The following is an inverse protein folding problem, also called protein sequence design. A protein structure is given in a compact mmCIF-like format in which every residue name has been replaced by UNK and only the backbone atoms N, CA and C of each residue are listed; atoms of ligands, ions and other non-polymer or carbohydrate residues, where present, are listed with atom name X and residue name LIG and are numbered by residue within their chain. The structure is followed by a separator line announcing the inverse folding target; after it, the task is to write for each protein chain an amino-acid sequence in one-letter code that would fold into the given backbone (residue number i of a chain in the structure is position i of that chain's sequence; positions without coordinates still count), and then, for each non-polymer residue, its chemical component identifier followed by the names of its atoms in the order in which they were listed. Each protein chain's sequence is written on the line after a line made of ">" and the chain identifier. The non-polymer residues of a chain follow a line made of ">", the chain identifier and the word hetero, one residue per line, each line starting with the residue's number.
data_IF_234051713184
#
_entry.id   IF_234051713184
#
_cell.length_a   1.000
_cell.length_b   1.000
_cell.length_c   1.000
_cell.angle_alpha   90.00
_cell.angle_beta   90.00
_cell.angle_gamma   90.00
#
_symmetry.space_group_name_H-M   'P 1'
#
loop_
_entity.id
_entity.type
_entity.pdbx_description
1 polymer ?
#
# COMPACT_ATOMS: atom_id res chain seq x y z
N UNK A 1 8.07 20.84 -20.55
CA UNK A 1 8.22 20.53 -19.34
C UNK A 1 7.09 20.15 -18.22
N UNK A 2 7.42 18.82 -17.33
CA UNK A 2 6.45 18.23 -16.47
C UNK A 2 6.33 19.67 -15.29
N UNK A 3 4.96 20.07 -15.03
CA UNK A 3 5.10 20.98 -14.13
C UNK A 3 4.63 19.80 -12.93
N UNK A 4 6.06 20.22 -11.38
CA UNK A 4 5.89 19.77 -10.41
C UNK A 4 4.81 20.31 -9.10
N UNK A 5 3.78 20.30 -8.31
CA UNK A 5 3.17 21.10 -8.37
C UNK A 5 3.76 21.09 -6.51
N UNK A 6 3.78 21.75 -5.99
CA UNK A 6 4.18 22.09 -4.46
C UNK A 6 3.10 22.40 -3.87
N UNK A 7 3.12 21.41 -2.33
CA UNK A 7 2.15 21.54 -1.02
C UNK A 7 2.99 21.67 0.21
N UNK A 8 2.06 21.86 1.12
CA UNK A 8 2.71 22.11 2.72
C UNK A 8 1.49 21.33 3.51
N UNK A 9 1.94 21.22 5.05
CA UNK A 9 0.90 21.00 5.39
C UNK A 9 2.10 20.51 7.13
N UNK A 10 0.94 21.50 8.05
CA UNK A 10 1.78 21.54 9.40
C UNK A 10 1.23 20.41 10.42
N UNK A 11 1.36 19.63 11.08
CA UNK A 11 1.20 18.37 11.75
C UNK A 11 -0.06 17.61 11.58
N UNK A 12 0.02 17.25 9.87
CA UNK A 12 -0.96 16.51 9.42
C UNK A 12 -1.39 15.42 9.81
N UNK A 13 -2.49 14.60 10.66
CA UNK A 13 -2.55 13.81 11.39
C UNK A 13 -3.09 12.23 10.29
N UNK A 14 -3.18 12.92 9.27
CA UNK A 14 -3.45 11.65 8.33
C UNK A 14 -3.60 12.44 7.05
N UNK A 15 -3.10 11.86 5.97
CA UNK A 15 -2.95 12.71 4.27
C UNK A 15 -3.46 10.71 3.71
N UNK A 16 -4.41 11.12 2.90
CA UNK A 16 -5.04 9.60 2.28
C UNK A 16 -5.39 10.63 0.89
N UNK A 17 -5.05 10.10 -0.39
CA UNK A 17 -5.21 9.21 -1.42
C UNK A 17 -6.57 8.88 -1.89
N UNK A 18 -7.32 9.71 -3.11
CA UNK A 18 -8.20 8.89 -3.72
C UNK A 18 -8.52 8.48 -5.04
N UNK A 19 -8.98 7.71 -5.57
CA UNK A 19 -9.21 7.43 -7.43
C UNK A 19 -10.28 7.30 -7.82
N UNK A 20 -10.82 8.47 -7.74
CA UNK A 20 -12.56 8.92 -8.40
C UNK A 20 -12.38 8.31 -9.84
N UNK A 21 -11.86 8.17 -10.69
CA UNK A 21 -11.36 7.93 -12.10
C UNK A 21 -10.37 7.22 -12.43
N UNK A 22 -10.15 5.85 -12.74
CA UNK A 22 -9.41 5.18 -13.66
C UNK A 22 -9.90 3.88 -13.94
N UNK A 23 -10.03 3.92 -15.31
CA UNK A 23 -10.33 2.36 -16.31
C UNK A 23 -9.31 1.89 -16.48
N UNK A 24 -7.86 1.91 -16.50
CA UNK A 24 -6.72 1.14 -16.59
C UNK A 24 -6.07 1.13 -14.84
N UNK A 25 -5.40 0.75 -14.64
CA UNK A 25 -4.44 0.21 -13.36
C UNK A 25 -3.55 1.35 -12.48
N UNK A 26 -4.05 2.10 -11.85
CA UNK A 26 -3.85 3.51 -10.91
C UNK A 26 -2.84 3.20 -9.66
N UNK A 27 -1.59 3.74 -9.48
CA UNK A 27 -0.70 3.32 -8.35
C UNK A 27 -0.41 4.84 -7.99
N UNK A 28 0.45 5.03 -6.80
CA UNK A 28 0.77 6.14 -6.41
C UNK A 28 2.36 5.45 -5.77
N UNK A 29 3.38 6.60 -6.17
CA UNK A 29 4.73 6.26 -5.49
C UNK A 29 4.92 7.67 -4.51
N UNK A 30 5.18 7.34 -2.90
CA UNK A 30 5.30 8.09 -1.84
C UNK A 30 7.03 7.56 -1.50
N UNK A 31 8.22 8.71 -1.75
CA UNK A 31 9.39 8.49 -1.57
C UNK A 31 10.01 6.79 -1.94
N UNK A 32 9.48 6.23 -2.89
CA UNK A 32 9.82 5.01 -2.98
C UNK A 32 8.59 4.04 -3.00
N UNK A 33 7.63 4.18 -2.23
CA UNK A 33 6.94 3.40 -1.77
C UNK A 33 5.45 3.71 -2.36
N UNK A 34 4.83 2.02 -2.67
CA UNK A 34 4.36 1.40 -4.00
C UNK A 34 2.79 1.15 -3.62
N UNK A 35 2.02 2.43 -3.33
CA UNK A 35 0.08 1.90 -2.85
C UNK A 35 -0.39 1.86 -4.30
N UNK A 36 -1.35 0.47 -4.36
CA UNK A 36 -1.89 0.33 -5.22
C UNK A 36 -3.17 1.19 -5.14
N UNK A 37 -3.90 1.69 -6.42
CA UNK A 37 -5.26 2.11 -5.87
C UNK A 37 -6.52 1.40 -6.32
N UNK A 38 -7.58 1.52 -6.23
CA UNK A 38 -8.62 1.61 -6.64
C UNK A 38 -9.92 2.50 -6.80
N UNK A 39 -10.45 2.90 -8.25
CA UNK A 39 -11.38 3.52 -8.50
C UNK A 39 -12.53 3.26 -7.21
N UNK A 40 -13.08 4.67 -6.96
CA UNK A 40 -13.77 4.90 -5.38
C UNK A 40 -12.97 4.57 -4.26
N UNK A 41 -11.79 3.44 -3.97
CA UNK A 41 -11.64 3.70 -2.31
C UNK A 41 -10.39 4.46 -2.07
N UNK A 42 -10.13 5.04 -0.80
CA UNK A 42 -9.38 5.93 -0.63
C UNK A 42 -8.13 5.30 0.50
N UNK A 43 -6.98 5.67 0.11
CA UNK A 43 -5.56 4.81 1.09
C UNK A 43 -5.17 5.88 1.89
N UNK A 44 -5.35 5.23 2.99
CA UNK A 44 -3.97 6.47 3.72
C UNK A 44 -2.10 5.82 3.68
N UNK A 45 -1.97 7.14 2.92
CA UNK A 45 -0.43 7.18 2.79
C UNK A 45 0.29 7.62 4.37
N UNK A 46 0.21 8.07 5.00
CA UNK A 46 0.90 8.90 6.48
C UNK A 46 2.00 7.82 6.78
N UNK A 47 1.87 6.75 6.53
CA UNK A 47 3.05 5.84 7.41
C UNK A 47 4.19 5.92 6.28
N UNK A 48 4.51 6.73 5.01
CA UNK A 48 5.56 6.32 4.35
C UNK A 48 6.35 7.99 3.99
N UNK A 49 5.01 8.83 5.02
CA UNK A 49 5.62 10.36 4.92
C UNK A 49 6.59 10.87 6.21
N UNK A 50 7.31 11.53 5.62
CA UNK A 50 8.74 11.92 6.36
C UNK A 50 8.79 13.56 6.39
N UNK A 51 8.95 14.19 7.99
CA UNK A 51 9.30 15.32 7.66
C UNK A 51 10.26 16.26 6.91
N UNK A 52 9.69 17.12 6.56
CA UNK A 52 10.49 17.97 5.10
C UNK A 52 10.06 17.34 3.72
N UNK A 53 10.70 17.64 2.85
CA UNK A 53 9.75 16.89 1.49
C UNK A 53 9.81 15.81 1.32
N UNK A 54 8.48 15.37 0.69
CA UNK A 54 8.30 14.09 0.43
C UNK A 54 7.79 14.17 -1.39
N UNK A 55 7.73 13.33 -2.22
CA UNK A 55 7.70 13.22 -2.83
C UNK A 55 6.50 12.26 -3.62
N UNK A 56 5.41 12.75 -4.22
CA UNK A 56 4.28 12.10 -4.67
C UNK A 56 3.84 11.51 -6.09
N UNK A 57 4.20 10.89 -6.68
CA UNK A 57 3.95 10.64 -8.23
C UNK A 57 2.18 9.82 -8.55
N UNK A 58 1.68 9.76 -8.97
CA UNK A 58 0.16 9.26 -9.49
C UNK A 58 0.13 9.37 -10.70
N UNK A 59 0.55 7.82 -11.12
CA UNK A 59 0.11 7.13 -11.90
C UNK A 59 -0.66 6.26 -12.54
N UNK A 60 -0.99 6.17 -13.83
CA UNK A 60 -1.51 5.41 -14.60
C UNK A 60 -0.82 4.17 -15.25
N UNK A 61 -1.18 3.07 -15.17
CA UNK A 61 -0.84 1.89 -15.97
C UNK A 61 -1.67 1.45 -16.97
N UNK A 62 -1.57 1.26 -18.13
CA UNK A 62 -2.62 0.67 -18.63
C UNK A 62 -2.26 -0.69 -19.24
N UNK A 63 -2.80 -1.10 -19.48
CA UNK A 63 -3.02 -2.69 -19.62
C UNK A 63 -2.21 -3.24 -21.01
N UNK A 64 -1.60 -3.77 -20.70
CA UNK A 64 -1.06 -5.09 -22.18
C UNK A 64 -2.00 -4.80 -23.75
N UNK A 65 -1.94 -4.93 -24.94
CA UNK A 65 -2.71 -4.56 -25.63
C UNK A 65 -3.58 -5.81 -25.77
N UNK A 66 -3.43 -6.96 -25.77
CA UNK A 66 -3.74 -8.15 -25.55
C UNK A 66 -4.88 -7.93 -24.60
N UNK A 67 -4.69 -7.60 -23.58
CA UNK A 67 -5.66 -7.32 -22.13
C UNK A 67 -6.95 -6.24 -22.44
N UNK A 68 -6.35 -4.95 -23.22
CA UNK A 68 -7.15 -4.20 -23.41
C UNK A 68 -7.96 -4.84 -24.56
N UNK A 69 -7.90 -5.39 -25.30
CA UNK A 69 -8.64 -6.78 -26.45
C UNK A 69 -9.76 -6.93 -25.66
N UNK A 70 -9.34 -8.07 -24.89
CA UNK A 70 -10.09 -8.93 -23.69
C UNK A 70 -11.05 -7.90 -23.06
N UNK A 71 -10.41 -6.99 -23.00
CA UNK A 71 -11.60 -6.11 -22.29
C UNK A 71 -12.33 -5.37 -22.30
N UNK A 72 -11.98 -5.52 -23.77
CA UNK A 72 -13.57 -4.09 -24.48
C UNK A 72 -12.69 -2.72 -24.69
N UNK A 73 -11.07 -2.59 -23.96
CA UNK A 73 -10.93 -1.33 -24.20
C UNK A 73 -9.88 -0.78 -25.49
N UNK A 74 -9.43 -1.66 -26.33
CA UNK A 74 -9.25 -1.26 -27.32
C UNK A 74 -9.74 0.02 -28.20
N UNK A 75 -8.34 1.05 -27.90
CA UNK A 75 -9.04 2.21 -29.08
C UNK A 75 -9.91 3.48 -28.11
N UNK A 76 -9.77 3.11 -26.81
CA UNK A 76 -9.92 3.85 -25.19
C UNK A 76 -8.52 4.30 -24.77
N UNK A 77 -8.66 5.78 -24.55
CA UNK A 77 -7.88 6.33 -23.75
C UNK A 77 -8.44 6.09 -22.27
N UNK A 78 -6.18 6.18 -21.89
CA UNK A 78 -6.21 6.33 -20.83
C UNK A 78 -6.78 7.36 -19.70
N UNK A 79 -7.64 7.60 -18.39
CA UNK A 79 -7.84 8.50 -18.01
C UNK A 79 -7.10 7.77 -16.20
N UNK A 80 -6.90 9.02 -15.71
CA UNK A 80 -6.68 9.21 -14.39
C UNK A 80 -7.11 10.21 -13.50
N UNK A 81 -8.00 10.42 -12.50
CA UNK A 81 -8.60 11.29 -11.64
C UNK A 81 -8.43 10.93 -10.55
N UNK A 82 -7.42 11.54 -9.68
CA UNK A 82 -6.96 11.29 -8.07
C UNK A 82 -7.10 12.82 -7.23
N UNK A 83 -8.03 12.50 -5.94
CA UNK A 83 -7.78 13.33 -5.29
C UNK A 83 -7.25 13.62 -3.91
N UNK A 84 -6.10 14.16 -3.34
CA UNK A 84 -5.59 14.38 -2.06
C UNK A 84 -6.56 15.10 -0.68
N UNK A 85 -6.36 14.27 0.13
CA UNK A 85 -6.39 14.35 1.31
C UNK A 85 -5.80 14.68 2.05
N UNK A 86 -5.56 15.63 2.93
CA UNK A 86 -4.50 16.18 4.16
C UNK A 86 -6.25 16.47 5.37
N UNK A 87 -6.03 15.39 6.65
CA UNK A 87 -6.63 15.54 7.63
C UNK A 87 -8.59 15.60 7.28
N UNK A 88 -8.79 14.84 6.32
CA UNK A 88 -10.01 14.96 5.69
C UNK A 88 -10.44 15.41 4.54
N UNK A 89 -9.91 16.78 4.61
CA UNK A 89 -10.04 18.08 4.26
C UNK A 89 -9.54 17.62 2.62
N UNK A 90 -10.05 17.61 1.32
CA UNK A 90 -10.13 17.70 0.44
C UNK A 90 -8.82 18.86 -0.04
N UNK A 91 -7.24 18.74 -0.45
CA UNK A 91 -6.72 19.57 -0.52
C UNK A 91 -6.23 19.98 -2.18
N UNK A 92 -6.79 18.90 -2.97
CA UNK A 92 -6.25 18.81 -4.42
C UNK A 92 -7.24 17.90 -5.39
N UNK A 93 -7.44 17.93 -6.51
CA UNK A 93 -7.98 17.61 -7.56
C UNK A 93 -7.13 17.31 -9.05
N UNK A 94 -6.20 15.74 -9.64
CA UNK A 94 -5.64 15.86 -10.44
C UNK A 94 -6.18 15.35 -11.08
N UNK A 95 -6.53 15.26 -12.64
CA UNK A 95 -6.45 14.80 -13.98
C UNK A 95 -5.80 14.89 -14.74
N UNK A 96 -5.59 13.79 -15.53
CA UNK A 96 -5.17 13.95 -16.78
C UNK A 96 -5.54 12.43 -17.89
N UNK A 97 -5.57 12.82 -18.74
CA UNK A 97 -5.77 11.45 -20.47
C UNK A 97 -4.99 11.80 -21.24
N UNK A 98 -4.73 10.71 -22.02
CA UNK A 98 -4.38 10.96 -23.14
C UNK A 98 -5.01 9.75 -23.66
N UNK A 99 -3.98 9.40 -25.32
CA UNK A 99 -4.49 8.32 -26.01
C UNK A 99 -3.46 7.35 -26.15
N UNK A 100 -3.55 6.22 -26.38
CA UNK A 100 -2.03 5.02 -26.14
C UNK A 100 -2.54 4.43 -27.58
N UNK A 101 -1.46 4.28 -28.23
CA UNK A 101 -1.35 4.06 -29.83
C UNK A 101 -1.09 2.86 -29.78
N UNK A 102 0.27 2.61 -28.81
CA UNK A 102 0.93 0.97 -28.70
C UNK A 102 0.21 0.78 -27.37
N UNK A 103 -0.28 -0.23 -26.97
CA UNK A 103 -0.53 -1.20 -25.65
C UNK A 103 0.60 -1.01 -24.65
N UNK A 104 -0.15 -0.80 -23.81
CA UNK A 104 1.10 -1.12 -22.46
C UNK A 104 1.83 0.58 -22.14
N UNK A 105 1.71 1.20 -21.34
CA UNK A 105 2.41 2.45 -21.12
C UNK A 105 2.25 2.69 -19.55
N UNK A 106 3.13 3.46 -18.65
CA UNK A 106 3.18 4.33 -17.38
C UNK A 106 3.12 5.79 -17.85
N UNK A 107 1.60 6.47 -17.10
CA UNK A 107 1.92 7.88 -17.26
C UNK A 107 1.51 8.36 -16.44
N UNK A 108 2.21 9.61 -15.71
CA UNK A 108 2.26 10.43 -15.08
C UNK A 108 1.15 11.65 -15.11
N UNK A 109 0.00 11.54 -14.07
CA UNK A 109 -1.00 11.94 -13.92
C UNK A 109 -0.63 13.24 -12.84
N UNK A 110 0.30 13.06 -12.10
CA UNK A 110 0.94 14.30 -11.66
C UNK A 110 1.89 13.69 -10.67
N UNK A 111 3.05 15.10 -10.40
CA UNK A 111 3.60 15.18 -9.70
C UNK A 111 4.06 16.24 -8.26
N UNK A 112 3.97 15.62 -7.22
CA UNK A 112 3.94 16.35 -6.02
C UNK A 112 4.68 16.22 -5.47
N UNK A 113 5.29 17.36 -4.74
CA UNK A 113 6.24 17.96 -3.72
C UNK A 113 5.61 18.26 -2.33
N UNK A 114 5.46 17.27 -1.41
CA UNK A 114 4.42 17.86 -0.27
C UNK A 114 5.73 17.97 1.11
N UNK A 115 6.03 19.27 1.32
CA UNK A 115 6.49 19.51 2.86
C UNK A 115 5.67 19.56 3.94
N UNK A 116 6.15 18.79 4.99
CA UNK A 116 5.49 17.95 5.42
C UNK A 116 6.35 18.94 6.91
N UNK A 117 5.94 19.84 7.94
CA UNK A 117 6.16 20.58 9.17
C UNK A 117 5.86 19.84 10.09
N UNK A 118 6.53 19.27 11.15
CA UNK A 118 6.20 19.10 12.26
C UNK A 118 6.56 20.26 13.04
N UNK A 119 5.32 20.80 14.32
CA UNK A 119 5.94 21.56 15.49
C UNK A 119 6.46 21.10 16.24
N UNK A 120 7.87 21.52 17.23
CA UNK A 120 8.56 20.45 18.43
C UNK A 120 7.27 20.32 19.05
N UNK A 121 7.17 19.31 19.59
CA UNK A 121 6.23 18.60 20.85
C UNK A 121 6.56 19.48 22.20
N UNK A 122 5.62 19.80 22.28
CA UNK A 122 6.16 20.71 24.02
C UNK A 122 6.82 19.58 24.68
N UNK A 123 7.83 19.41 25.50
CA UNK A 123 8.38 18.16 26.22
C UNK A 123 7.41 18.37 27.45
N UNK A 124 7.16 17.49 28.14
CA UNK A 124 6.22 17.56 28.88
C UNK A 124 7.17 17.75 29.94
N UNK A 125 6.38 18.81 30.88
CA UNK A 125 7.34 19.30 31.79
C UNK A 125 7.08 18.07 32.73
N UNK A 126 8.30 17.31 33.87
CA UNK A 126 8.63 16.47 34.62
C UNK A 126 7.31 16.64 35.43
N UNK A 127 6.14 15.42 35.56
CA UNK A 127 5.38 15.88 36.52
C UNK A 127 5.55 15.46 37.81
N UNK A 128 5.46 16.11 38.73
CA UNK A 128 6.10 16.12 40.17
C UNK A 128 5.92 14.27 40.52
N UNK A 129 6.40 13.28 40.57
CA UNK A 129 6.53 11.80 40.70
C UNK A 129 5.29 12.24 41.95
N UNK A 130 4.29 11.25 42.45
CA UNK A 130 3.42 10.88 43.39
C UNK A 130 4.12 9.39 43.58
N UNK A 131 3.81 9.55 44.99
CA UNK A 131 4.16 8.24 46.03
C UNK A 131 3.37 7.26 45.84
N UNK A 132 4.25 5.83 45.70
CA UNK A 132 3.81 4.72 45.09
C UNK A 132 2.20 4.45 46.30
N UNK A 133 1.08 4.42 45.59
CA UNK A 133 -0.01 3.67 46.50
C UNK A 133 0.01 2.28 45.69
N UNK A 134 -0.12 1.08 46.22
CA UNK A 134 -0.30 -0.03 45.74
C UNK A 134 -2.11 -0.18 45.39
N UNK A 135 -2.27 -0.18 44.05
CA UNK A 135 -3.63 -0.68 43.83
C UNK A 135 -3.79 -1.62 41.94
N UNK A 136 -4.22 -2.92 42.31
CA UNK A 136 -4.78 -3.37 41.25
C UNK A 136 -5.65 -3.05 40.74
N UNK A 137 -5.47 -3.15 39.38
CA UNK A 137 -6.70 -2.92 38.41
C UNK A 137 -6.08 -2.97 37.06
N UNK A 138 -6.15 -4.29 36.45
CA UNK A 138 -6.67 -4.82 35.17
C UNK A 138 -6.90 -3.70 33.87
N UNK A 139 -6.19 -3.53 33.41
CA UNK A 139 -6.41 -2.16 32.28
C UNK A 139 -6.05 -3.24 30.84
N UNK A 140 -7.10 -3.07 29.71
CA UNK A 140 -6.76 -3.64 28.77
C UNK A 140 -6.45 -2.93 27.51
N UNK A 141 -5.54 -3.19 26.77
CA UNK A 141 -4.40 -2.63 25.57
C UNK A 141 -4.95 -3.33 24.58
N UNK A 142 -6.32 -3.20 23.99
CA UNK A 142 -6.84 -3.46 22.54
C UNK A 142 -5.86 -2.32 21.31
N UNK A 143 -5.46 -2.55 20.47
CA UNK A 143 -5.07 -1.73 19.69
C UNK A 143 -3.36 -2.38 18.72
N UNK A 144 -2.67 -2.30 19.46
CA UNK A 144 -1.55 -1.83 18.86
C UNK A 144 -0.40 -3.33 18.12
N UNK A 145 -0.90 -4.86 18.87
CA UNK A 145 -0.37 -5.94 18.18
C UNK A 145 -0.21 -6.54 16.97
N UNK A 146 -1.70 -5.79 16.53
CA UNK A 146 -2.14 -6.70 14.75
C UNK A 146 -1.11 -5.87 13.69
N UNK A 147 -1.20 -4.28 13.73
CA UNK A 147 -0.32 -3.59 12.91
C UNK A 147 1.43 -4.12 13.08
N UNK A 148 1.73 -3.72 14.32
CA UNK A 148 3.14 -4.49 14.36
C UNK A 148 3.36 -5.78 13.57
N UNK A 149 2.41 -6.99 13.75
CA UNK A 149 2.42 -7.87 13.19
C UNK A 149 2.22 -7.98 11.57
N UNK A 150 1.42 -7.28 11.24
CA UNK A 150 1.26 -7.33 9.48
C UNK A 150 2.74 -6.53 8.66
N UNK A 151 3.13 -5.34 9.95
CA UNK A 151 4.23 -4.93 9.12
C UNK A 151 5.43 -5.45 9.19
N UNK A 152 5.57 -6.12 10.05
CA UNK A 152 6.42 -7.50 10.28
C UNK A 152 6.58 -8.27 8.87
N UNK A 153 5.25 -8.93 8.58
CA UNK A 153 5.01 -10.15 7.60
C UNK A 153 5.18 -9.26 6.39
N UNK A 154 5.16 -8.05 5.92
CA UNK A 154 5.45 -7.49 4.97
C UNK A 154 6.71 -7.27 4.67
N UNK A 155 7.57 -6.67 5.65
CA UNK A 155 9.21 -6.35 5.77
C UNK A 155 9.77 -7.91 5.27
N UNK A 156 9.12 -9.03 6.12
CA UNK A 156 10.04 -10.36 5.50
C UNK A 156 9.29 -10.93 3.89
N UNK A 157 8.08 -10.45 3.87
CA UNK A 157 8.04 -10.63 2.44
C UNK A 157 9.06 -9.89 1.14
N UNK A 158 9.06 -8.86 1.56
CA UNK A 158 9.65 -7.80 0.95
C UNK A 158 11.00 -8.19 0.60
N UNK A 159 11.57 -8.66 2.05
CA UNK A 159 13.14 -9.21 1.66
C UNK A 159 13.60 -10.57 0.97
N UNK A 160 12.59 -11.18 0.63
CA UNK A 160 12.63 -12.14 -0.44
C UNK A 160 13.08 -11.97 -2.00
N UNK A 161 14.40 -12.06 -2.00
CA UNK A 161 15.14 -12.11 -2.99
C UNK A 161 14.15 -12.68 -4.25
N UNK A 162 13.66 -11.38 -5.20
CA UNK A 162 13.22 -11.68 -5.99
C UNK A 162 11.81 -11.99 -5.81
N UNK A 163 11.23 -10.78 -4.77
CA UNK A 163 10.12 -10.46 -4.72
C UNK A 163 10.02 -9.66 -5.40
N UNK A 164 8.62 -9.26 -6.53
CA UNK A 164 8.62 -7.97 -6.71
C UNK A 164 6.60 -8.04 -6.45
N UNK A 165 7.24 -6.73 -5.82
CA UNK A 165 5.27 -6.36 -5.92
C UNK A 165 4.32 -6.10 -6.87
N UNK A 166 3.23 -6.64 -6.55
CA UNK A 166 2.34 -6.59 -7.73
C UNK A 166 0.74 -5.90 -6.88
N UNK A 167 -0.28 -6.16 -7.93
CA UNK A 167 -1.43 -5.67 -7.52
C UNK A 167 -2.27 -6.95 -6.73
N UNK A 168 -3.09 -6.52 -5.75
CA UNK A 168 -4.17 -7.70 -5.28
C UNK A 168 -5.42 -8.26 -5.90
N UNK A 169 -5.99 -7.57 -7.18
CA UNK A 169 -6.61 -7.91 -8.07
C UNK A 169 -7.00 -9.44 -7.90
N UNK A 170 -6.19 -10.20 -8.31
CA UNK A 170 -6.04 -11.74 -8.13
C UNK A 170 -6.10 -12.45 -6.63
N UNK A 171 -6.52 -11.54 -5.55
CA UNK A 171 -6.43 -12.49 -4.16
C UNK A 171 -8.05 -13.00 -4.42
N UNK A 172 -8.74 -12.66 -5.23
CA UNK A 172 -10.26 -13.56 -4.78
C UNK A 172 -9.89 -15.07 -5.70
N UNK A 173 -8.70 -14.88 -6.58
CA UNK A 173 -8.12 -16.45 -7.19
C UNK A 173 -7.24 -17.02 -6.37
N UNK A 174 -6.75 -16.68 -4.93
CA UNK A 174 -5.66 -16.85 -4.33
C UNK A 174 -6.29 -18.00 -2.94
N UNK A 175 -5.23 -18.84 -2.43
CA UNK A 175 -5.94 -19.65 -1.46
C UNK A 175 -4.88 -19.72 -0.54
N UNK A 176 -5.71 -20.18 0.97
CA UNK A 176 -4.68 -19.48 1.88
C UNK A 176 -3.81 -20.32 2.13
N UNK A 177 -2.22 -20.14 2.43
CA UNK A 177 -1.24 -21.22 2.45
C UNK A 177 -1.15 -21.04 4.18
N UNK A 178 -1.42 -20.04 4.65
CA UNK A 178 -0.89 -19.64 6.41
C UNK A 178 -2.26 -19.14 6.91
N UNK A 179 -2.73 -19.16 8.22
CA UNK A 179 -3.52 -18.47 8.34
C UNK A 179 -3.14 -18.58 10.06
N UNK A 180 -2.48 -17.28 10.42
CA UNK A 180 -1.83 -17.24 11.98
C UNK A 180 -3.12 -16.82 13.23
N UNK A 181 -2.64 -16.85 14.21
CA UNK A 181 -3.92 -16.82 15.36
C UNK A 181 -4.64 -15.63 15.15
N UNK A 182 -4.73 -14.52 14.74
CA UNK A 182 -5.13 -13.21 14.24
C UNK A 182 -6.20 -13.22 13.61
N UNK A 183 -6.18 -14.36 12.62
CA UNK A 183 -7.02 -14.30 11.35
C UNK A 183 -6.57 -13.99 10.36
N UNK A 184 -5.13 -12.95 10.40
CA UNK A 184 -4.59 -12.66 9.24
C UNK A 184 -4.01 -13.90 8.25
N UNK A 185 -4.16 -13.68 7.24
CA UNK A 185 -3.70 -15.00 5.89
C UNK A 185 -2.57 -14.28 4.94
N UNK A 186 -1.57 -15.49 5.12
CA UNK A 186 -1.01 -15.65 3.78
C UNK A 186 -1.63 -16.27 2.81
N UNK A 187 -2.38 -15.86 1.53
CA UNK A 187 -2.78 -16.74 1.05
C UNK A 187 -1.88 -16.31 -0.46
N UNK A 188 -1.88 -18.02 -1.54
CA UNK A 188 -0.81 -17.45 -2.74
C UNK A 188 -1.63 -17.93 -3.55
N UNK A 189 -1.19 -17.61 -4.91
CA UNK A 189 -1.70 -17.93 -6.28
C UNK A 189 -0.74 -17.97 -6.89
N UNK A 190 -1.23 -19.25 -8.47
CA UNK A 190 -0.13 -19.33 -9.63
C UNK A 190 -1.12 -19.09 -10.58
N UNK A 191 -0.87 -17.81 -11.78
CA UNK A 191 -1.21 -17.36 -12.51
C UNK A 191 -1.46 -18.79 -13.69
N UNK A 192 -1.45 -18.47 -14.98
CA UNK A 192 -1.85 -19.27 -16.34
C UNK A 192 0.20 -19.23 -16.68
N UNK A 193 0.70 -18.45 -16.47
CA UNK A 193 2.42 -18.72 -16.49
C UNK A 193 3.49 -19.36 -15.36
N UNK A 194 2.23 -19.67 -14.55
CA UNK A 194 3.24 -20.89 -13.39
C UNK A 194 4.05 -19.63 -12.63
N UNK A 195 3.60 -18.36 -12.44
CA UNK A 195 3.86 -17.45 -11.81
C UNK A 195 3.81 -17.22 -9.82
N UNK A 196 4.20 -17.84 -8.98
CA UNK A 196 3.59 -18.09 -7.62
C UNK A 196 3.73 -16.33 -7.77
N UNK A 197 2.09 -16.21 -6.47
CA UNK A 197 1.94 -14.59 -6.11
C UNK A 197 1.85 -15.14 -4.94
N UNK A 198 2.01 -13.71 -3.93
CA UNK A 198 1.67 -14.06 -2.81
C UNK A 198 0.58 -12.90 -2.16
N UNK A 199 -0.44 -12.81 -1.36
CA UNK A 199 -1.12 -12.18 -0.84
C UNK A 199 -1.34 -11.92 0.80
N UNK A 200 -1.21 -10.83 1.42
CA UNK A 200 -1.23 -10.39 2.99
C UNK A 200 -2.54 -9.76 3.24
N UNK A 201 -3.45 -11.12 3.87
CA UNK A 201 -4.95 -10.40 3.94
C UNK A 201 -4.88 -10.46 6.03
N UNK A 202 -5.13 -9.28 6.40
CA UNK A 202 -5.64 -8.52 7.74
C UNK A 202 -6.97 -9.73 8.16
N UNK A 203 -7.46 -9.47 9.44
CA UNK A 203 -8.15 -10.20 9.86
C UNK A 203 -9.63 -9.74 9.63
N UNK A 204 -9.91 -8.47 8.68
CA UNK A 204 -10.93 -7.81 8.22
C UNK A 204 -11.06 -8.34 6.71
N UNK A 205 -10.53 -9.10 6.56
CA UNK A 205 -9.98 -9.60 4.69
C UNK A 205 -9.52 -8.50 3.67
N UNK A 206 -8.88 -7.11 3.78
CA UNK A 206 -8.10 -6.78 3.07
C UNK A 206 -6.96 -7.07 2.73
N UNK A 207 -6.50 -7.19 1.76
CA UNK A 207 -5.00 -7.30 0.83
C UNK A 207 -4.33 -6.07 1.74
N UNK A 208 -3.23 -6.38 2.83
CA UNK A 208 -2.21 -5.28 2.80
C UNK A 208 -1.19 -5.54 2.17
N UNK A 209 -0.50 -6.45 1.36
CA UNK A 209 0.34 -6.73 0.67
C UNK A 209 -0.07 -7.65 -0.44
N UNK A 210 0.72 -7.47 -1.84
CA UNK A 210 0.49 -8.70 -2.78
C UNK A 210 1.93 -8.41 -3.47
N UNK A 211 2.51 -9.30 -3.94
CA UNK A 211 3.45 -9.67 -4.17
C UNK A 211 4.21 -11.00 -5.43
N UNK A 212 5.03 -11.75 -5.85
CA UNK A 212 5.14 -12.79 -6.94
C UNK A 212 6.70 -12.84 -7.30
N UNK A 213 6.85 -13.53 -7.30
CA UNK A 213 8.68 -14.46 -7.62
C UNK A 213 8.72 -15.30 -8.96
N UNK A 214 9.29 -14.93 -9.17
CA UNK A 214 9.85 -15.50 -10.55
C UNK A 214 10.15 -17.05 -10.44
N UNK A 215 10.10 -17.74 -11.35
CA UNK A 215 10.06 -19.30 -11.15
C UNK A 215 11.31 -19.91 -10.79
N UNK A 216 12.92 -18.75 -11.04
CA UNK A 216 13.67 -19.81 -10.73
C UNK A 216 14.30 -19.26 -9.05
N UNK A 217 13.55 -18.80 -8.42
CA UNK A 217 12.94 -18.34 -7.10
C UNK A 217 12.16 -18.85 -6.65
N UNK A 218 11.03 -19.91 -6.93
CA UNK A 218 9.96 -20.86 -6.34
C UNK A 218 10.65 -21.45 -4.52
N UNK A 219 11.47 -22.34 -5.06
CA UNK A 219 12.17 -22.81 -3.72
C UNK A 219 12.58 -22.08 -2.46
N UNK A 220 13.22 -20.75 -2.54
CA UNK A 220 13.21 -19.75 -1.04
C UNK A 220 12.14 -19.16 -0.93
N UNK A 221 11.15 -19.11 -1.93
CA UNK A 221 9.71 -18.31 -1.60
C UNK A 221 8.88 -19.24 -0.12
N UNK A 222 8.80 -20.50 -0.64
CA UNK A 222 8.02 -21.42 -0.03
C UNK A 222 8.94 -21.61 1.06
N UNK A 223 10.24 -21.42 1.26
CA UNK A 223 11.24 -21.60 2.32
C UNK A 223 10.78 -20.35 3.49
N UNK A 224 10.93 -19.53 2.61
CA UNK A 224 10.75 -17.86 3.50
C UNK A 224 9.19 -18.06 4.49
N UNK A 225 7.91 -18.48 3.56
CA UNK A 225 6.65 -18.98 3.52
C UNK A 225 6.79 -19.69 4.94
N UNK A 226 7.28 -20.72 5.13
CA UNK A 226 7.59 -21.60 6.08
C UNK A 226 8.25 -21.11 7.13
N UNK A 227 9.32 -20.05 7.29
CA UNK A 227 10.28 -19.70 8.15
C UNK A 227 9.16 -18.23 8.82
N UNK A 228 8.23 -17.79 7.73
CA UNK A 228 7.23 -16.96 8.83
C UNK A 228 6.04 -17.72 9.27
N UNK A 229 5.69 -18.59 8.71
CA UNK A 229 4.53 -19.73 9.50
C UNK A 229 5.22 -20.06 10.92
N UNK A 230 6.72 -20.28 11.20
CA UNK A 230 7.02 -20.80 12.37
C UNK A 230 7.52 -19.98 13.54
N UNK A 231 7.79 -18.61 12.69
CA UNK A 231 7.94 -16.83 13.57
C UNK A 231 6.76 -16.39 14.38
N UNK A 232 5.62 -16.46 13.73
CA UNK A 232 4.07 -16.21 13.70
C UNK A 232 3.91 -17.43 14.28
N UNK A 233 3.21 -17.87 15.40
CA UNK A 233 2.33 -19.01 16.04
C UNK A 233 0.84 -19.05 14.80
N UNK A 234 0.84 -20.28 14.03
CA UNK A 234 -0.35 -20.80 13.19
C UNK A 234 -1.44 -20.84 14.69
N UNK A 235 -2.75 -21.11 13.78
CA UNK A 235 -3.09 -22.04 14.68
C UNK A 235 -3.50 -23.02 14.71
#
# INVERSE_FOLDING_TARGET
>A
MESVIKLSALNPRSIEIRLIEGRDEAYILVNEHYFSLMTGKKINISSALQEGVNLLNFMIKTYSLKERIIRGLFGQDWCGRFELYIDGKLRGTYNKSGGEIFGSGEYTVAKIELNIERAPTPTPTPTPTPTPTTGNTTGTTTGTTTDTTIEDIINRLQKIKGMNPTHFQNVGYSTPYITLKNNIKINVWKNLVEVDHVFLIDPEGNCCFAGYVAWVRRKKFYRALQQIRNDFPGV
#
